data_IF_264895419486
#
_entry.id   IF_264895419486
#
_cell.length_a   1.000
_cell.length_b   1.000
_cell.length_c   1.000
_cell.angle_alpha   90.00
_cell.angle_beta   90.00
_cell.angle_gamma   90.00
#
_symmetry.space_group_name_H-M   'P 1'
#
loop_
_entity.id
_entity.type
_entity.pdbx_description
1 polymer ?
#
# COMPACT_ATOMS: atom_id res chain seq x y z
N UNK A 1 -22.46 5.96 11.94
CA UNK A 1 -21.50 5.10 11.93
C UNK A 1 -19.98 5.64 11.40
N UNK A 2 -20.03 6.49 9.96
CA UNK A 2 -19.87 7.10 8.98
C UNK A 2 -18.87 8.13 10.10
N UNK A 3 -19.39 8.51 11.20
CA UNK A 3 -18.12 9.65 11.92
C UNK A 3 -17.74 9.13 12.70
N UNK A 4 -17.97 8.06 13.03
CA UNK A 4 -16.88 6.79 13.93
C UNK A 4 -15.62 6.69 13.15
N UNK A 5 -16.42 6.21 11.89
CA UNK A 5 -15.49 5.57 10.94
C UNK A 5 -13.82 7.28 10.57
N UNK A 6 -14.47 7.98 10.43
CA UNK A 6 -13.82 9.19 10.35
C UNK A 6 -12.52 9.02 11.18
N UNK A 7 -13.31 9.31 12.40
CA UNK A 7 -12.69 9.52 13.68
C UNK A 7 -11.52 8.35 13.54
N UNK A 8 -11.69 7.27 13.45
CA UNK A 8 -10.43 6.29 12.97
C UNK A 8 -9.12 6.37 11.93
N UNK A 9 -9.91 7.01 11.02
CA UNK A 9 -9.23 7.45 9.85
C UNK A 9 -8.39 8.20 10.51
N UNK A 10 -8.63 9.38 11.02
CA UNK A 10 -7.89 10.34 11.51
C UNK A 10 -7.14 10.12 12.76
N UNK A 11 -7.38 9.25 13.25
CA UNK A 11 -6.64 8.39 15.17
C UNK A 11 -5.25 7.45 14.13
N UNK A 12 -5.69 6.54 13.18
CA UNK A 12 -4.15 5.87 12.81
C UNK A 12 -3.77 5.76 11.64
N UNK A 13 -2.50 5.96 11.52
CA UNK A 13 -1.63 5.52 10.25
C UNK A 13 -2.65 4.60 8.73
N UNK A 14 -2.24 4.95 8.25
CA UNK A 14 -2.57 3.59 7.20
C UNK A 14 -1.63 2.21 7.08
N UNK A 15 -0.69 2.26 7.81
CA UNK A 15 0.50 1.60 7.61
C UNK A 15 0.63 0.38 9.17
N UNK A 16 -0.53 1.35 10.02
CA UNK A 16 -0.37 0.62 11.10
C UNK A 16 -1.55 -0.49 11.43
N UNK A 17 -1.08 -1.97 12.18
CA UNK A 17 -1.27 -2.79 11.85
C UNK A 17 -2.45 -2.84 13.11
N UNK A 18 -3.63 -2.56 13.22
CA UNK A 18 -4.48 -2.72 13.89
C UNK A 18 -5.28 -3.71 13.96
N UNK A 19 -5.62 -4.84 12.40
CA UNK A 19 -7.25 -5.45 12.46
C UNK A 19 -6.40 -6.75 12.51
N UNK A 20 -7.00 -7.85 13.12
CA UNK A 20 -6.83 -9.38 13.92
C UNK A 20 -7.42 -9.81 12.15
N UNK A 21 -6.94 -11.43 11.66
CA UNK A 21 -7.26 -11.52 10.60
C UNK A 21 -8.71 -12.22 10.48
N UNK A 22 -9.34 -11.99 11.43
CA UNK A 22 -10.75 -12.27 11.00
C UNK A 22 -11.15 -11.03 10.34
N UNK A 23 -11.33 -9.51 10.98
CA UNK A 23 -11.46 -8.35 10.83
C UNK A 23 -11.00 -7.98 9.44
N UNK A 24 -9.82 -8.29 9.06
CA UNK A 24 -9.44 -7.89 7.29
C UNK A 24 -9.87 -9.19 6.48
N UNK A 25 -10.08 -9.79 6.97
CA UNK A 25 -10.66 -10.89 5.95
C UNK A 25 -12.22 -10.43 5.40
N UNK A 26 -12.38 -10.00 6.81
CA UNK A 26 -14.01 -9.49 6.65
C UNK A 26 -14.48 -8.23 5.68
N UNK A 27 -13.32 -7.40 6.36
CA UNK A 27 -13.09 -5.80 5.19
C UNK A 27 -12.88 -5.96 3.84
N UNK A 28 -12.23 -7.14 3.79
CA UNK A 28 -11.44 -7.38 2.40
C UNK A 28 -12.60 -8.63 1.36
N UNK A 29 -13.47 -8.89 1.94
CA UNK A 29 -14.60 -10.09 1.48
C UNK A 29 -14.23 -10.96 0.98
N UNK A 30 -12.65 -11.48 1.62
CA UNK A 30 -12.32 -12.87 1.47
C UNK A 30 -12.76 -13.76 2.52
N UNK A 31 -11.84 -15.09 2.61
CA UNK A 31 -12.09 -16.06 3.99
C UNK A 31 -10.34 -15.84 4.11
N UNK A 32 -10.39 -16.23 5.80
CA UNK A 32 -9.30 -15.85 6.43
C UNK A 32 -8.22 -17.21 5.99
N UNK A 33 -8.64 -18.02 5.10
CA UNK A 33 -7.52 -19.02 4.67
C UNK A 33 -6.92 -18.55 3.62
N UNK A 34 -7.21 -17.78 3.04
CA UNK A 34 -6.90 -17.03 1.32
C UNK A 34 -6.34 -16.24 1.76
N UNK A 35 -6.13 -15.70 3.12
CA UNK A 35 -5.18 -14.29 3.75
C UNK A 35 -3.85 -15.04 3.93
N UNK A 36 -3.94 -16.34 5.09
CA UNK A 36 -3.05 -17.01 4.95
C UNK A 36 -2.14 -17.42 3.97
N UNK A 37 -2.59 -17.99 2.53
CA UNK A 37 -2.51 -18.50 1.54
C UNK A 37 -1.69 -17.14 0.64
N UNK A 38 -1.93 -15.99 0.90
CA UNK A 38 -1.57 -15.12 0.09
C UNK A 38 0.01 -14.43 0.83
N UNK A 39 -0.21 -14.78 2.48
CA UNK A 39 1.19 -14.29 2.95
C UNK A 39 2.33 -15.43 2.99
N UNK A 40 1.40 -16.62 2.79
CA UNK A 40 2.61 -17.28 2.49
C UNK A 40 3.26 -17.55 1.26
N UNK A 41 2.68 -16.89 0.39
CA UNK A 41 3.62 -16.42 -0.90
C UNK A 41 3.79 -15.09 -0.99
N UNK A 42 4.04 -14.66 0.15
CA UNK A 42 4.77 -13.54 0.18
C UNK A 42 4.28 -12.15 -0.79
N UNK A 43 2.91 -12.24 -0.93
CA UNK A 43 2.23 -11.24 -1.42
C UNK A 43 1.76 -10.24 -0.29
N UNK A 44 1.72 -10.28 0.61
CA UNK A 44 1.20 -9.69 2.11
C UNK A 44 1.89 -9.86 3.33
N UNK A 45 2.22 -8.83 4.06
CA UNK A 45 3.29 -9.54 5.04
C UNK A 45 2.65 -8.31 6.01
N UNK A 46 1.90 -8.78 6.99
CA UNK A 46 1.06 -8.31 8.44
C UNK A 46 2.04 -8.09 9.37
N UNK A 47 1.71 -6.90 10.08
CA UNK A 47 2.63 -6.97 11.21
C UNK A 47 2.38 -7.87 12.07
N UNK A 48 2.91 -8.16 13.26
CA UNK A 48 2.50 -9.09 14.48
C UNK A 48 2.70 -8.41 15.57
N UNK A 49 2.30 -8.65 16.41
CA UNK A 49 2.05 -7.82 17.94
C UNK A 49 2.94 -8.74 19.22
N UNK A 50 3.95 -7.86 20.06
CA UNK A 50 4.45 -8.85 20.85
C UNK A 50 4.07 -10.40 21.29
N UNK A 51 3.07 -10.78 20.82
CA UNK A 51 2.42 -11.85 21.62
C UNK A 51 2.23 -13.00 20.18
N UNK A 52 2.78 -12.55 18.97
CA UNK A 52 3.22 -13.25 17.64
C UNK A 52 1.82 -12.85 17.03
N UNK A 53 0.13 -12.73 17.48
CA UNK A 53 -0.73 -12.48 16.49
C UNK A 53 -0.63 -11.50 15.37
N UNK A 54 -0.97 -11.65 14.13
CA UNK A 54 -1.27 -11.15 12.66
C UNK A 54 -1.94 -9.64 13.04
N UNK A 55 -1.18 -8.81 12.50
CA UNK A 55 -1.95 -7.73 12.78
C UNK A 55 -2.01 -7.05 11.19
N UNK A 56 -3.19 -6.70 10.72
CA UNK A 56 -3.33 -6.14 9.30
C UNK A 56 -3.30 -4.92 9.81
N UNK A 57 -2.94 -3.85 8.46
CA UNK A 57 -3.17 -2.63 8.43
C UNK A 57 -4.39 -2.19 7.52
N UNK A 58 -4.81 -1.07 7.38
CA UNK A 58 -5.71 -1.03 5.91
C UNK A 58 -5.11 -1.11 5.01
N UNK A 59 -3.34 -0.40 4.56
CA UNK A 59 -2.99 -0.91 3.68
C UNK A 59 -3.15 -1.87 3.16
N UNK A 60 -2.68 -3.09 3.92
CA UNK A 60 -3.05 -4.80 3.95
C UNK A 60 -4.36 -5.08 3.40
N UNK A 61 -5.41 -4.49 3.77
CA UNK A 61 -6.69 -4.79 3.17
C UNK A 61 -6.68 -4.05 1.97
N UNK A 62 -6.59 -3.21 1.82
CA UNK A 62 -6.38 -2.54 0.63
C UNK A 62 -5.48 -3.66 -0.53
N UNK A 63 -4.70 -3.96 -0.27
CA UNK A 63 -3.78 -4.81 -0.95
C UNK A 63 -4.32 -5.93 -1.29
N UNK A 64 -5.22 -6.35 -0.20
CA UNK A 64 -6.00 -7.80 -0.53
C UNK A 64 -7.10 -7.42 -1.98
N UNK A 65 -7.75 -6.40 -1.51
CA UNK A 65 -8.83 -6.03 -2.63
C UNK A 65 -7.83 -6.31 -3.88
N UNK A 66 -7.00 -5.51 -3.94
CA UNK A 66 -6.12 -4.88 -5.23
C UNK A 66 -5.89 -6.51 -6.05
N UNK A 67 -5.61 -7.52 -4.84
CA UNK A 67 -5.52 -9.17 -4.94
C UNK A 67 -6.26 -9.51 -5.96
N UNK A 68 -7.83 -9.27 -5.14
CA UNK A 68 -9.01 -9.86 -5.52
C UNK A 68 -9.26 -9.38 -7.07
N UNK A 69 -9.54 -8.10 -7.18
CA UNK A 69 -9.76 -7.53 -8.55
C UNK A 69 -9.05 -8.31 -9.41
N UNK A 70 -7.13 -8.27 -9.81
CA UNK A 70 -6.11 -8.92 -10.29
C UNK A 70 -6.62 -10.19 -10.63
N UNK A 71 -7.27 -11.34 -9.72
CA UNK A 71 -7.48 -12.48 -9.62
C UNK A 71 -9.13 -12.49 -10.06
N UNK A 72 -9.63 -11.60 -10.51
CA UNK A 72 -11.51 -11.44 -10.79
C UNK A 72 -10.96 -11.49 -12.20
N UNK A 73 -10.17 -10.65 -12.90
CA UNK A 73 -9.53 -10.21 -13.82
C UNK A 73 -9.46 -11.27 -14.97
N UNK A 74 -8.56 -12.37 -14.12
CA UNK A 74 -7.90 -13.58 -15.17
C UNK A 74 -6.59 -13.63 -14.70
N UNK A 75 -5.81 -12.82 -13.40
CA UNK A 75 -4.64 -12.97 -13.28
C UNK A 75 -4.56 -14.22 -12.57
N UNK A 76 -3.54 -15.08 -12.79
CA UNK A 76 -2.80 -16.05 -11.80
C UNK A 76 -2.24 -15.41 -10.70
N UNK A 77 -1.93 -16.04 -9.91
CA UNK A 77 -0.80 -15.02 -8.69
C UNK A 77 0.10 -15.21 -8.96
N UNK A 78 1.24 -15.87 -10.08
CA UNK A 78 2.22 -15.04 -10.47
C UNK A 78 1.95 -13.76 -11.28
N UNK A 79 1.15 -13.46 -12.33
CA UNK A 79 0.88 -12.23 -12.60
C UNK A 79 0.78 -11.37 -11.85
N UNK A 80 -0.21 -11.96 -10.28
CA UNK A 80 -0.39 -10.77 -9.33
C UNK A 80 0.64 -10.14 -9.08
N UNK A 81 1.75 -11.33 -9.01
CA UNK A 81 2.77 -10.76 -8.00
C UNK A 81 3.73 -9.80 -8.79
N UNK A 82 4.02 -10.10 -10.53
CA UNK A 82 4.65 -9.10 -10.99
C UNK A 82 3.82 -8.25 -11.21
N UNK A 83 2.49 -7.73 -11.80
CA UNK A 83 2.02 -6.70 -11.65
C UNK A 83 2.42 -5.60 -10.42
N UNK A 84 2.33 -6.29 -9.30
CA UNK A 84 1.84 -5.38 -7.47
C UNK A 84 3.85 -5.15 -7.61
N UNK A 85 4.96 -5.81 -8.33
CA UNK A 85 5.83 -5.60 -8.12
C UNK A 85 6.07 -4.30 -9.41
N UNK A 86 5.60 -4.11 -10.51
CA UNK A 86 5.59 -3.29 -11.47
C UNK A 86 5.06 -1.81 -10.97
N UNK A 87 3.72 -2.54 -9.96
CA UNK A 87 3.10 -1.40 -9.62
C UNK A 87 4.24 -0.24 -8.63
N UNK A 88 5.08 -1.06 -7.72
CA UNK A 88 6.18 -0.63 -6.75
C UNK A 88 7.16 0.47 -7.50
N UNK A 89 7.00 -0.61 -8.54
CA UNK A 89 8.64 0.29 -9.74
C UNK A 89 7.99 1.54 -10.17
N UNK A 90 6.70 1.67 -10.62
CA UNK A 90 6.48 2.88 -11.09
C UNK A 90 6.19 3.60 -9.97
N UNK A 91 5.60 3.50 -9.13
CA UNK A 91 5.39 4.68 -7.82
C UNK A 91 6.91 5.02 -7.45
N UNK A 92 8.09 4.39 -7.34
CA UNK A 92 9.45 4.87 -7.10
C UNK A 92 10.38 5.64 -8.29
N UNK A 93 9.64 5.29 -9.91
CA UNK A 93 10.33 6.23 -11.10
C UNK A 93 9.23 7.48 -10.58
N UNK A 94 7.91 7.33 -10.42
CA UNK A 94 7.12 8.88 -9.93
C UNK A 94 7.77 9.63 -9.12
N UNK A 95 8.36 9.25 -8.17
CA UNK A 95 8.81 10.04 -7.12
C UNK A 95 9.75 10.63 -7.32
N UNK A 96 10.98 9.62 -8.16
CA UNK A 96 11.96 9.97 -8.15
C UNK A 96 12.34 11.19 -9.46
N UNK A 97 11.17 11.03 -10.33
CA UNK A 97 10.90 12.31 -11.63
C UNK A 97 10.28 13.31 -10.85
N UNK A 98 9.43 13.40 -9.64
CA UNK A 98 8.88 14.61 -9.09
C UNK A 98 9.69 15.75 -8.46
N UNK A 99 10.94 13.85 -7.53
CA UNK A 99 12.09 14.96 -7.03
C UNK A 99 13.06 15.81 -7.93
N UNK A 100 13.09 15.11 -9.18
CA UNK A 100 14.20 15.43 -10.01
C UNK A 100 13.73 16.74 -10.82
N UNK A 101 12.41 17.11 -10.99
CA UNK A 101 11.72 18.38 -11.37
C UNK A 101 12.00 18.95 -10.16
N UNK A 102 11.21 19.03 -9.12
CA UNK A 102 11.25 19.48 -7.89
C UNK A 102 12.84 20.52 -7.90
N UNK A 103 14.35 19.60 -7.79
CA UNK A 103 15.42 19.57 -8.39
C UNK A 103 15.56 21.02 -9.38
N UNK A 104 14.95 20.54 -10.54
CA UNK A 104 15.43 21.56 -11.50
C UNK A 104 14.70 22.88 -11.38
N UNK A 105 13.66 22.76 -10.67
CA UNK A 105 12.95 24.12 -10.52
C UNK A 105 13.98 24.73 -9.35
N UNK A 106 14.62 23.99 -8.65
CA UNK A 106 15.04 25.05 -7.46
C UNK A 106 16.17 25.66 -7.88
N UNK A 107 17.03 24.84 -9.13
CA UNK A 107 18.07 25.33 -9.85
C UNK A 107 17.72 26.72 -10.26
N UNK A 108 16.71 26.32 -11.11
CA UNK A 108 15.97 27.45 -12.08
C UNK A 108 16.06 28.27 -11.37
N UNK A 109 15.33 28.44 -10.47
CA UNK A 109 15.04 29.62 -9.80
C UNK A 109 16.23 30.41 -9.24
N UNK A 110 17.54 29.44 -8.62
CA UNK A 110 18.96 30.48 -8.26
C UNK A 110 19.09 30.88 -9.62
N UNK A 111 19.56 29.94 -10.82
CA UNK A 111 19.95 30.45 -11.89
C UNK A 111 19.28 32.05 -12.11
N UNK A 112 18.32 32.25 -12.20
CA UNK A 112 17.10 33.65 -12.15
C UNK A 112 18.02 34.28 -11.51
N UNK A 113 17.69 34.22 -9.99
CA UNK A 113 17.79 35.11 -9.28
C UNK A 113 19.40 35.27 -9.18
N UNK A 114 20.79 34.47 -9.42
CA UNK A 114 21.89 35.35 -9.57
C UNK A 114 22.53 35.31 -10.65
N UNK A 115 21.75 34.49 -11.67
CA UNK A 115 23.05 34.81 -13.55
C UNK A 115 21.64 35.86 -13.92
N UNK A 116 20.98 36.61 -13.65
CA UNK A 116 19.88 37.41 -14.59
C UNK A 116 20.50 38.81 -14.52
N UNK A 117 21.58 38.90 -13.66
CA UNK A 117 22.01 40.09 -13.74
C UNK A 117 22.06 40.76 -15.06
#
# INVERSE_FOLDING_TARGET
MATYRRRIKATFDEEQGVFMISVAAELAEMHPQTLRMYEQRGLIAPKRSPKNTRLYSQRDVERLRRIQEMTAEGLNLAGVETVLALENQVQRLRAEVARLRKRLEELGTEKDENGES
#
